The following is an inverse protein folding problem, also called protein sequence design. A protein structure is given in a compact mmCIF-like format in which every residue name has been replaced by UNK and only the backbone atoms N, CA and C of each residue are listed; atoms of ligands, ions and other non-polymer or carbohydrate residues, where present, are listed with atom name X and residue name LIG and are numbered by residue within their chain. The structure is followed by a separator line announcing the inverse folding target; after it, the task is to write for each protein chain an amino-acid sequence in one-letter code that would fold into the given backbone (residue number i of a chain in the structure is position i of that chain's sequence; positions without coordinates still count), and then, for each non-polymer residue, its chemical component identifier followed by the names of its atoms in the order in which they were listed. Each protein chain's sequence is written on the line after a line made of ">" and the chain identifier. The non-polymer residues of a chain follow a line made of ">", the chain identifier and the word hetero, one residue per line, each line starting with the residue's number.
data_IF_682047815953
#
_entry.id   IF_682047815953
#
_cell.length_a   1.000
_cell.length_b   1.000
_cell.length_c   1.000
_cell.angle_alpha   90.00
_cell.angle_beta   90.00
_cell.angle_gamma   90.00
#
_symmetry.space_group_name_H-M   'P 1'
#
loop_
_entity.id
_entity.type
_entity.pdbx_description
1 polymer ?
#
# COMPACT_ATOMS: atom_id res chain seq x y z
N UNK A 1 -18.97 -4.87 9.07
CA UNK A 1 -17.42 -4.06 9.04
C UNK A 1 -16.29 -4.62 9.83
N UNK A 2 -15.56 -4.50 9.52
CA UNK A 2 -14.18 -4.98 10.11
C UNK A 2 -12.98 -4.33 10.82
N UNK A 3 -13.33 -2.93 10.42
CA UNK A 3 -12.51 -2.10 11.21
C UNK A 3 -12.73 -1.28 12.31
N UNK A 4 -12.26 -1.67 13.40
CA UNK A 4 -12.37 -0.93 14.61
C UNK A 4 -11.48 0.21 14.80
N UNK A 5 -11.42 1.73 15.36
CA UNK A 5 -11.19 2.69 15.14
C UNK A 5 -11.38 3.36 16.82
N UNK A 6 -10.33 4.05 17.39
CA UNK A 6 -10.65 4.81 18.70
C UNK A 6 -9.71 6.25 18.66
N UNK A 7 -9.87 6.77 18.97
CA UNK A 7 -9.82 8.64 18.94
C UNK A 7 -9.57 8.59 20.84
N UNK A 8 -8.12 8.85 20.99
CA UNK A 8 -7.63 9.53 22.21
C UNK A 8 -7.75 10.48 22.55
N UNK A 9 -8.37 10.80 23.45
CA UNK A 9 -7.89 12.38 24.20
C UNK A 9 -6.84 13.08 25.05
N UNK A 10 -5.56 13.37 24.89
CA UNK A 10 -3.92 13.57 25.52
C UNK A 10 -3.82 14.97 25.77
N UNK A 11 -2.97 15.12 26.78
CA UNK A 11 -2.83 16.49 26.89
C UNK A 11 -1.72 17.48 26.28
N UNK A 12 -1.12 16.55 24.70
CA UNK A 12 -0.47 17.00 23.68
C UNK A 12 -1.16 17.89 22.67
N UNK A 13 -0.34 18.74 22.25
CA UNK A 13 -1.05 19.60 21.40
C UNK A 13 -2.37 18.90 20.08
N UNK A 14 -2.99 19.93 19.92
CA UNK A 14 -4.27 19.72 19.63
C UNK A 14 -3.74 18.53 17.95
N UNK A 15 -4.16 17.77 17.77
CA UNK A 15 -4.08 17.22 16.39
C UNK A 15 -5.28 17.70 15.65
N UNK A 16 -5.36 17.93 14.13
CA UNK A 16 -6.23 18.54 13.27
C UNK A 16 -5.58 17.97 11.98
N UNK A 17 -6.74 18.20 10.67
CA UNK A 17 -6.40 17.64 9.49
C UNK A 17 -5.58 17.73 8.75
N UNK A 18 -4.71 17.14 8.27
CA UNK A 18 -3.30 17.28 7.24
C UNK A 18 -4.00 16.72 6.31
N UNK A 19 -3.06 17.06 5.04
CA UNK A 19 -3.35 16.38 3.72
C UNK A 19 -3.27 14.57 3.63
N UNK A 20 -4.82 14.58 3.47
CA UNK A 20 -4.88 13.11 3.21
C UNK A 20 -5.73 12.38 4.28
N UNK A 21 -6.26 13.19 5.15
CA UNK A 21 -7.07 13.01 6.56
C UNK A 21 -7.08 11.66 7.04
N UNK A 22 -5.94 11.01 7.67
CA UNK A 22 -5.63 9.95 8.41
C UNK A 22 -5.58 8.77 6.95
N UNK A 23 -5.48 8.86 5.98
CA UNK A 23 -5.29 7.92 4.91
C UNK A 23 -3.15 7.81 4.86
N UNK A 24 -2.60 8.47 5.06
CA UNK A 24 -1.30 8.60 5.04
C UNK A 24 -0.67 7.01 6.35
N UNK A 25 -1.47 7.47 7.05
CA UNK A 25 -1.36 6.91 8.26
C UNK A 25 -1.59 5.44 8.50
N UNK A 26 -2.81 4.98 7.75
CA UNK A 26 -3.76 3.80 7.24
C UNK A 26 -2.78 2.95 6.26
N UNK A 27 -2.05 3.67 5.08
CA UNK A 27 -1.77 3.33 4.21
C UNK A 27 -0.31 3.13 4.51
N UNK A 28 0.92 3.52 5.33
CA UNK A 28 1.74 3.34 5.85
C UNK A 28 1.42 1.62 6.75
N UNK A 29 0.62 2.04 7.82
CA UNK A 29 -0.27 0.65 8.39
C UNK A 29 -0.07 -0.60 7.19
N UNK A 30 -1.06 -0.54 6.14
CA UNK A 30 -1.35 -1.19 5.50
C UNK A 30 -0.02 -2.00 4.53
N UNK A 31 0.78 -0.78 3.97
CA UNK A 31 1.54 -1.22 2.97
C UNK A 31 2.99 -2.14 3.75
N UNK A 32 3.21 -2.08 5.09
CA UNK A 32 4.08 -2.29 5.90
C UNK A 32 3.68 -4.17 5.91
N UNK A 33 2.53 -4.09 6.07
CA UNK A 33 1.81 -5.41 6.11
C UNK A 33 1.84 -6.17 4.72
N UNK A 34 1.40 -5.29 3.34
CA UNK A 34 1.66 -6.38 2.01
C UNK A 34 2.78 -6.54 2.15
N UNK A 35 3.92 -5.85 2.45
CA UNK A 35 5.44 -6.47 2.35
C UNK A 35 5.68 -6.94 2.91
N UNK A 36 5.35 -7.41 4.20
CA UNK A 36 5.02 -8.81 5.10
C UNK A 36 4.94 -10.09 4.18
N UNK A 37 3.74 -10.10 4.07
CA UNK A 37 2.92 -10.90 3.37
C UNK A 37 3.50 -11.50 2.23
N UNK A 38 4.18 -10.48 1.46
CA UNK A 38 4.79 -10.58 0.23
C UNK A 38 6.48 -11.82 0.56
N UNK A 39 6.73 -11.15 1.50
CA UNK A 39 8.03 -11.88 2.14
C UNK A 39 7.71 -13.44 2.87
N UNK A 40 6.42 -13.66 3.11
CA UNK A 40 6.28 -14.94 3.86
C UNK A 40 5.87 -15.84 2.64
N UNK A 41 5.60 -15.48 1.63
CA UNK A 41 5.26 -16.51 0.82
C UNK A 41 6.28 -16.73 -0.30
N UNK A 42 7.44 -15.66 -0.33
CA UNK A 42 8.69 -15.38 -1.12
C UNK A 42 7.55 -14.75 -2.68
N UNK A 43 6.91 -14.12 -2.39
CA UNK A 43 6.41 -13.70 -3.83
C UNK A 43 7.48 -12.15 -3.88
N UNK A 44 7.47 -11.52 -5.07
CA UNK A 44 8.10 -10.22 -5.34
C UNK A 44 7.00 -8.98 -4.74
N UNK A 45 6.93 -8.20 -4.04
CA UNK A 45 5.80 -7.38 -3.55
C UNK A 45 5.32 -6.31 -4.39
N UNK A 46 5.67 -5.99 -5.44
CA UNK A 46 5.08 -5.56 -6.31
C UNK A 46 3.62 -6.43 -7.24
N UNK A 47 4.28 -7.50 -7.50
CA UNK A 47 3.28 -8.68 -8.01
C UNK A 47 2.34 -8.82 -6.63
N UNK A 48 2.80 -8.80 -5.71
CA UNK A 48 1.68 -9.11 -4.90
C UNK A 48 0.57 -8.33 -4.46
N UNK A 49 0.98 -6.42 -4.48
CA UNK A 49 0.21 -5.64 -4.93
C UNK A 49 -1.01 -5.69 -6.37
N UNK A 50 -0.01 -5.92 -7.17
CA UNK A 50 -0.93 -6.30 -8.59
C UNK A 50 -1.96 -7.27 -8.43
N UNK A 51 -1.68 -8.73 -7.83
CA UNK A 51 -2.39 -9.51 -7.44
C UNK A 51 -3.61 -9.17 -6.70
N UNK A 52 -3.39 -8.20 -5.42
CA UNK A 52 -4.48 -8.18 -4.74
C UNK A 52 -5.12 -6.64 -4.92
N UNK A 53 -4.74 -5.94 -6.45
CA UNK A 53 -5.17 -4.42 -5.96
C UNK A 53 -6.52 -4.81 -6.69
N UNK A 54 -7.01 -3.73 -6.33
CA UNK A 54 -8.88 -3.81 -6.80
C UNK A 54 -9.57 -3.47 -8.19
N UNK A 55 -9.96 -4.23 -8.62
CA UNK A 55 -10.34 -4.11 -10.66
C UNK A 55 -12.16 -3.61 -10.31
N UNK A 56 -12.43 -3.44 -11.58
CA UNK A 56 -13.74 -2.95 -11.94
C UNK A 56 -14.90 -4.23 -11.86
N UNK A 57 -15.86 -4.21 -10.90
CA UNK A 57 -16.85 -4.99 -10.31
C UNK A 57 -16.48 -5.83 -9.04
N UNK A 58 -15.47 -5.21 -8.19
CA UNK A 58 -14.98 -5.44 -6.47
C UNK A 58 -15.60 -4.83 -5.84
N UNK A 59 -15.97 -5.20 -4.64
CA UNK A 59 -16.39 -4.07 -3.98
C UNK A 59 -15.33 -3.54 -2.92
N UNK A 60 -15.19 -2.54 -2.36
CA UNK A 60 -14.71 -1.94 -1.43
C UNK A 60 -14.78 -2.74 -0.10
N UNK A 61 -14.24 -2.35 1.30
CA UNK A 61 -14.48 -3.07 2.74
C UNK A 61 -15.92 -2.31 3.01
N UNK A 62 -16.32 -1.30 2.49
CA UNK A 62 -17.67 -0.95 3.20
C UNK A 62 -18.85 -1.45 2.14
N UNK A 63 -18.37 -2.30 1.09
CA UNK A 63 -19.78 -2.53 0.38
C UNK A 63 -19.37 -1.98 -1.03
N UNK A 64 -19.16 -0.54 -1.33
CA UNK A 64 -18.89 -0.59 -2.38
C UNK A 64 -18.58 -0.30 -4.06
N UNK A 65 -19.49 -0.77 -4.51
CA UNK A 65 -19.49 -1.36 -5.98
C UNK A 65 -18.82 -0.49 -6.96
N UNK A 66 -17.45 -0.90 -7.38
CA UNK A 66 -16.33 -0.02 -8.07
C UNK A 66 -17.03 -0.28 -10.02
N UNK A 67 -17.91 0.55 -10.47
CA UNK A 67 -18.23 0.19 -11.58
C UNK A 67 -17.03 1.09 -12.63
N UNK A 68 -16.57 1.89 -12.24
CA UNK A 68 -15.71 2.83 -13.26
C UNK A 68 -14.70 3.72 -12.92
N UNK A 69 -13.66 3.80 -13.73
CA UNK A 69 -12.18 4.39 -13.60
C UNK A 69 -11.33 3.74 -12.01
N UNK A 70 -11.54 2.31 -12.46
CA UNK A 70 -10.60 1.67 -11.11
C UNK A 70 -8.89 1.40 -11.61
N UNK A 71 -8.23 2.22 -11.90
CA UNK A 71 -7.06 2.51 -12.83
C UNK A 71 -5.73 1.89 -12.03
N UNK A 72 -5.81 0.98 -10.41
CA UNK A 72 -5.08 0.64 -10.04
C UNK A 72 -4.03 -0.24 -10.60
N UNK A 73 -4.70 -1.46 -11.34
CA UNK A 73 -3.74 -2.22 -11.57
C UNK A 73 -2.67 -1.76 -12.69
N UNK A 74 -3.37 -1.29 -13.68
CA UNK A 74 -3.01 0.01 -14.69
C UNK A 74 -1.77 0.66 -14.25
N UNK A 75 -1.88 1.26 -13.34
CA UNK A 75 -0.64 1.97 -12.48
C UNK A 75 0.41 1.24 -12.23
N UNK A 76 0.23 0.08 -11.26
CA UNK A 76 1.00 -0.69 -10.73
C UNK A 76 1.77 -1.31 -11.90
N UNK A 77 1.55 -2.05 -13.44
CA UNK A 77 1.73 -2.76 -13.91
C UNK A 77 2.96 -1.36 -14.91
N UNK A 78 2.16 -0.76 -14.78
CA UNK A 78 3.29 0.69 -15.72
C UNK A 78 4.75 1.27 -14.75
N UNK A 79 5.20 0.41 -13.44
CA UNK A 79 6.57 0.44 -12.47
C UNK A 79 7.27 -0.45 -12.99
N UNK A 80 6.46 -1.79 -13.35
CA UNK A 80 7.27 -3.06 -13.95
C UNK A 80 8.93 -3.02 -14.13
N UNK A 81 8.90 -2.07 -15.28
CA UNK A 81 10.35 -1.67 -16.23
C UNK A 81 11.30 -1.29 -15.06
N UNK A 82 10.85 -0.53 -14.32
CA UNK A 82 11.17 1.19 -13.41
C UNK A 82 11.63 -0.05 -12.59
N UNK A 83 11.06 -1.07 -11.90
CA UNK A 83 10.54 -1.91 -10.25
C UNK A 83 12.25 -2.57 -10.18
N UNK A 84 12.17 -3.31 -11.57
CA UNK A 84 12.92 -3.89 -11.62
C UNK A 84 14.60 -3.36 -11.76
N UNK A 85 14.92 -2.43 -12.34
CA UNK A 85 15.74 -1.96 -11.86
C UNK A 85 16.40 -1.33 -10.86
N UNK A 86 15.25 -1.20 -10.65
CA UNK A 86 15.60 0.18 -9.08
C UNK A 86 15.78 -1.34 -7.56
N UNK A 87 15.31 -2.42 -7.87
CA UNK A 87 15.29 -3.23 -6.76
C UNK A 87 16.87 -3.82 -7.41
N UNK A 88 17.39 -4.28 -8.51
CA UNK A 88 18.91 -4.54 -8.95
C UNK A 88 19.71 -3.66 -8.10
N UNK A 89 19.43 -2.15 -8.30
CA UNK A 89 20.33 -1.05 -7.91
C UNK A 89 20.54 -1.30 -6.22
N UNK A 90 19.04 -1.31 -5.53
CA UNK A 90 18.86 -1.68 -3.83
C UNK A 90 20.14 -2.98 -3.35
N UNK A 91 19.84 -3.51 -3.94
CA UNK A 91 20.77 -5.02 -3.80
C UNK A 91 22.21 -4.95 -4.25
N UNK A 92 22.63 -4.03 -5.08
CA UNK A 92 23.81 -3.74 -5.39
C UNK A 92 24.76 -2.56 -4.16
N UNK A 93 23.74 -1.83 -3.57
CA UNK A 93 23.80 -0.79 -2.37
C UNK A 93 24.18 -1.59 -0.95
N UNK A 94 23.23 -2.95 -1.15
CA UNK A 94 23.64 -3.75 0.62
C UNK A 94 24.62 -4.35 0.18
N UNK A 95 24.76 -4.90 -1.23
CA UNK A 95 25.96 -5.88 -1.13
C UNK A 95 27.43 -5.26 -0.94
N UNK A 96 27.20 -4.06 -0.77
CA UNK A 96 28.40 -3.20 -1.24
C UNK A 96 27.63 -1.78 -0.41
N UNK A 97 28.07 -1.91 0.96
CA UNK A 97 28.22 -0.53 1.52
C UNK A 97 29.57 0.71 1.29
N UNK A 98 28.75 1.71 1.36
CA UNK A 98 30.18 2.81 1.81
C UNK A 98 31.19 2.65 2.04
#
# INVERSE_FOLDING_TARGET
>A
MLSETKALFTNESPSGAFRGFGTPQAAIAHEALMDTLAEKICMDPLDFRIKNALRKGDHTNTGQLLENSVGQVECLEALKSRWVEWRKAAKNIINNPL
#
